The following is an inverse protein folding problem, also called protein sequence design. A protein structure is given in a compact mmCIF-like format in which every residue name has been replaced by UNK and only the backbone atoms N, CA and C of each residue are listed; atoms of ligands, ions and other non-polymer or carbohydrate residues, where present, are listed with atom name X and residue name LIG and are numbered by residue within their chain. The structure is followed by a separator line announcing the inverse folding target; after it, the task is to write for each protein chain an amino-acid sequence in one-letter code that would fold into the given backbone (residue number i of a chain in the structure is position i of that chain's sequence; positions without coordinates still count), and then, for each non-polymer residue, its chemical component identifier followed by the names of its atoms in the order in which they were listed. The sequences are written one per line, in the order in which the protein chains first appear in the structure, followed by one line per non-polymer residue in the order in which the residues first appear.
data_IF_722016225435
#
_entry.id   IF_722016225435
#
_cell.length_a   1.000
_cell.length_b   1.000
_cell.length_c   1.000
_cell.angle_alpha   90.00
_cell.angle_beta   90.00
_cell.angle_gamma   90.00
#
_symmetry.space_group_name_H-M   'P 1'
#
loop_
_entity.id
_entity.type
_entity.pdbx_description
1 polymer ?
#
# COMPACT_ATOMS: atom_id res chain seq x y z
N UNK A 1 -16.03 9.92 5.49
CA UNK A 1 -14.58 9.61 6.17
C UNK A 1 -14.01 8.11 4.73
N UNK A 2 -13.08 7.75 5.17
CA UNK A 2 -12.37 6.92 4.17
C UNK A 2 -12.17 5.63 4.51
N UNK A 3 -11.31 4.57 3.73
CA UNK A 3 -10.76 3.02 4.58
C UNK A 3 -9.49 3.00 3.53
N UNK A 4 -8.64 2.95 4.42
CA UNK A 4 -7.15 2.60 3.85
C UNK A 4 -7.09 0.98 4.11
N UNK A 5 -7.27 0.00 3.49
CA UNK A 5 -6.71 -1.24 2.82
C UNK A 5 -5.60 -1.76 2.67
N UNK A 6 -4.80 -2.33 3.94
CA UNK A 6 -2.82 -2.79 3.19
C UNK A 6 -3.39 -4.14 2.98
N UNK A 7 -2.97 -4.63 2.03
CA UNK A 7 -3.03 -6.45 1.67
C UNK A 7 -1.43 -6.77 1.37
N UNK A 8 -1.47 -8.01 1.88
CA UNK A 8 -0.38 -8.79 0.85
C UNK A 8 -1.10 -9.74 0.16
N UNK A 9 -0.46 -10.29 -0.72
CA UNK A 9 -0.71 -11.13 -2.27
C UNK A 9 -0.37 -12.63 -2.03
N UNK A 10 -1.26 -13.44 -2.10
CA UNK A 10 -0.81 -15.15 -2.30
C UNK A 10 -0.06 -15.14 -3.27
N UNK A 11 0.93 -15.72 -3.11
CA UNK A 11 1.79 -16.62 -4.57
C UNK A 11 2.71 -15.66 -4.88
N UNK A 12 2.44 -14.33 -4.98
CA UNK A 12 3.79 -13.09 -4.90
C UNK A 12 4.22 -12.24 -3.63
N UNK A 13 5.30 -12.42 -3.30
CA UNK A 13 5.55 -11.15 -2.12
C UNK A 13 5.18 -9.63 -2.53
N UNK A 14 3.73 -9.45 -2.78
CA UNK A 14 3.69 -8.23 -2.86
C UNK A 14 2.80 -7.33 -2.04
N UNK A 15 2.67 -5.88 -1.73
CA UNK A 15 2.19 -5.17 -1.42
C UNK A 15 1.39 -4.16 -1.83
N UNK A 16 -0.11 -3.84 -1.49
CA UNK A 16 -0.90 -3.19 -2.52
C UNK A 16 -1.96 -2.54 -1.15
N UNK A 17 -2.32 -0.93 -1.53
CA UNK A 17 -3.54 -0.54 -1.35
C UNK A 17 -4.73 -0.69 -2.03
N UNK A 18 -5.47 -0.36 -1.22
CA UNK A 18 -7.37 -0.46 -1.47
C UNK A 18 -7.77 0.46 -0.63
N UNK A 19 -8.08 1.55 -1.51
CA UNK A 19 -8.63 2.99 -0.95
C UNK A 19 -10.13 3.35 -1.24
N UNK A 20 -10.73 3.15 -0.48
CA UNK A 20 -12.46 3.64 -0.09
C UNK A 20 -12.90 4.55 0.43
N UNK A 21 -13.70 5.38 -0.70
CA UNK A 21 -14.04 7.17 -0.30
C UNK A 21 -15.67 6.76 0.00
N UNK A 22 -16.38 7.59 0.46
CA UNK A 22 -17.51 7.91 1.32
C UNK A 22 -18.50 7.87 0.30
N UNK A 23 -18.14 8.65 -0.60
CA UNK A 23 -19.11 9.05 -1.54
C UNK A 23 -18.65 9.53 -3.01
N UNK A 24 -19.49 8.93 -4.54
CA UNK A 24 -19.50 7.92 -4.44
C UNK A 24 -19.01 6.75 -3.45
N UNK A 25 -19.37 5.21 -2.72
CA UNK A 25 -18.39 4.79 -2.54
C UNK A 25 -17.77 4.26 -3.96
N UNK A 26 -16.65 4.48 -3.64
CA UNK A 26 -15.65 4.22 -4.66
C UNK A 26 -14.32 3.87 -4.15
N UNK A 27 -14.07 2.31 -4.82
CA UNK A 27 -12.91 1.46 -4.65
C UNK A 27 -11.70 1.84 -5.39
N UNK A 28 -10.46 2.16 -4.96
CA UNK A 28 -9.42 2.00 -5.94
C UNK A 28 -8.28 1.98 -5.22
N UNK A 29 -7.55 0.71 -6.19
CA UNK A 29 -6.49 -0.18 -6.07
C UNK A 29 -5.07 0.30 -6.60
N UNK A 30 -3.84 0.54 -5.52
CA UNK A 30 -2.60 1.25 -5.88
C UNK A 30 -1.72 0.15 -4.93
N UNK A 31 -0.37 -0.17 -6.28
CA UNK A 31 0.17 -0.75 -5.97
C UNK A 31 2.11 -0.72 -6.64
N UNK A 32 2.48 -0.91 -6.23
CA UNK A 32 3.76 -0.45 -6.69
C UNK A 32 4.79 -1.47 -7.27
N UNK A 33 5.07 -1.95 -8.81
CA UNK A 33 5.89 -2.85 -9.16
C UNK A 33 6.91 -2.60 -10.10
N UNK A 34 8.13 -4.00 -10.40
CA UNK A 34 9.21 -3.10 -11.09
C UNK A 34 8.63 -3.02 -12.80
N UNK A 35 8.62 -2.76 -13.65
CA UNK A 35 8.50 -2.46 -14.76
C UNK A 35 8.56 -3.79 -15.70
N UNK A 36 9.69 -4.23 -15.36
CA UNK A 36 10.17 -5.35 -16.13
C UNK A 36 9.58 -6.41 -14.85
N UNK A 37 8.84 -7.75 -15.12
CA UNK A 37 8.27 -8.78 -13.90
C UNK A 37 9.66 -9.67 -13.17
N UNK A 38 9.25 -9.84 -12.47
CA UNK A 38 10.14 -10.31 -11.44
C UNK A 38 11.81 -9.74 -11.25
N UNK A 39 11.87 -8.53 -12.06
CA UNK A 39 13.43 -8.39 -11.78
C UNK A 39 13.54 -6.96 -10.60
N UNK A 40 14.60 -7.43 -9.46
CA UNK A 40 14.56 -6.92 -7.90
C UNK A 40 15.06 -5.26 -8.59
N UNK A 41 15.63 -4.92 -9.34
CA UNK A 41 15.83 -3.78 -9.55
C UNK A 41 16.02 -3.46 -11.19
N UNK A 42 14.72 -2.11 -11.42
CA UNK A 42 14.46 -1.84 -13.02
C UNK A 42 13.84 -0.45 -12.56
N UNK A 43 13.67 0.07 -13.80
CA UNK A 43 11.78 1.18 -13.57
C UNK A 43 11.05 0.79 -12.66
N UNK A 44 10.56 1.45 -11.66
CA UNK A 44 9.36 1.17 -11.19
C UNK A 44 8.03 1.54 -11.89
N UNK A 45 6.91 1.14 -11.44
CA UNK A 45 5.19 1.54 -11.83
C UNK A 45 4.31 1.65 -11.04
N UNK A 46 3.80 3.07 -11.37
CA UNK A 46 2.45 2.50 -10.39
C UNK A 46 1.76 1.54 -11.13
N UNK A 47 1.09 0.57 -10.08
CA UNK A 47 -0.29 -0.17 -10.55
C UNK A 47 -1.59 0.12 -10.06
N UNK A 48 -2.37 -0.02 -10.61
CA UNK A 48 -3.78 0.19 -10.25
C UNK A 48 -4.66 -0.77 -10.40
N UNK A 49 -4.03 -2.29 -11.01
CA UNK A 49 -5.29 -3.17 -10.94
C UNK A 49 -6.23 -3.48 -9.75
N UNK A 50 -7.32 -4.21 -10.10
CA UNK A 50 -7.99 -4.81 -8.90
C UNK A 50 -7.13 -5.96 -8.75
N UNK A 51 -6.99 -6.10 -6.82
CA UNK A 51 -5.90 -7.33 -6.44
C UNK A 51 -6.91 -8.09 -5.40
N UNK A 52 -8.35 -7.95 -5.35
CA UNK A 52 -9.68 -8.55 -4.77
C UNK A 52 -9.26 -10.22 -4.61
N UNK A 53 -8.50 -10.77 -5.13
CA UNK A 53 -8.56 -12.34 -6.40
C UNK A 53 -7.54 -12.80 -5.39
N UNK A 54 -6.51 -11.47 -4.95
CA UNK A 54 -5.15 -12.06 -4.74
C UNK A 54 -4.82 -12.17 -3.25
N UNK A 55 -5.56 -11.64 -2.18
CA UNK A 55 -5.66 -11.31 -0.85
C UNK A 55 -4.98 -12.53 -0.38
N UNK A 56 -4.37 -12.65 0.56
CA UNK A 56 -3.66 -13.48 1.01
C UNK A 56 -3.55 -13.21 2.79
N UNK A 57 -3.28 -11.86 2.88
CA UNK A 57 -3.30 -10.97 4.45
C UNK A 57 -3.75 -9.61 4.47
N UNK A 58 -4.79 -9.14 4.89
CA UNK A 58 -4.76 -7.34 5.07
C UNK A 58 -5.09 -6.98 6.13
N UNK A 59 -4.63 -5.44 6.45
CA UNK A 59 -5.00 -4.59 7.73
C UNK A 59 -5.84 -3.77 7.49
N UNK A 60 -6.97 -2.86 8.01
CA UNK A 60 -7.80 -2.06 7.42
C UNK A 60 -8.24 -1.05 8.28
N UNK A 61 -7.76 0.16 7.85
CA UNK A 61 -7.87 1.82 8.81
C UNK A 61 -8.68 2.72 8.42
N UNK A 62 -9.27 3.29 9.87
CA UNK A 62 -10.03 4.17 9.16
C UNK A 62 -9.14 6.28 8.98
N UNK A 63 -9.63 6.06 8.00
CA UNK A 63 -8.66 7.51 7.60
C UNK A 63 -9.48 9.16 7.44
N UNK A 64 -8.89 10.11 7.53
CA UNK A 64 -9.54 11.61 6.82
C UNK A 64 -9.59 11.08 5.60
N UNK A 65 -10.55 11.37 4.68
CA UNK A 65 -11.02 11.29 3.71
C UNK A 65 -9.91 12.31 2.72
N UNK A 66 -10.29 13.35 3.40
CA UNK A 66 -9.38 14.75 2.20
C UNK A 66 -7.68 14.50 2.94
N UNK A 67 -7.31 13.94 3.49
CA UNK A 67 -6.22 13.19 4.01
C UNK A 67 -5.70 12.08 3.10
N UNK A 68 -6.39 10.83 2.85
CA UNK A 68 -6.12 10.00 1.88
C UNK A 68 -6.04 9.90 0.58
N UNK A 69 -7.37 11.30 -0.12
CA UNK A 69 -6.83 11.58 -1.09
C UNK A 69 -5.67 12.45 -1.26
N UNK A 70 -5.50 13.62 -0.42
CA UNK A 70 -3.71 14.34 -0.37
C UNK A 70 -2.78 12.94 -0.35
N UNK A 71 -2.74 12.34 0.29
CA UNK A 71 -1.87 10.77 0.33
C UNK A 71 -1.39 9.87 -1.08
N UNK A 72 -2.82 9.56 -1.39
CA UNK A 72 -2.25 8.90 -2.61
C UNK A 72 -1.90 9.71 -3.68
N UNK A 73 -2.23 10.89 -3.84
CA UNK A 73 -2.02 11.88 -4.76
C UNK A 73 -0.54 12.16 -4.66
N UNK A 74 0.23 12.75 -4.24
CA UNK A 74 1.51 13.07 -3.60
C UNK A 74 2.14 11.29 -3.31
N UNK A 75 1.59 10.03 -2.90
CA UNK A 75 2.43 8.79 -2.79
C UNK A 75 2.34 8.51 -4.48
N UNK A 76 1.72 8.52 -5.51
CA UNK A 76 1.53 8.18 -6.72
C UNK A 76 2.33 9.01 -7.91
N UNK A 77 2.54 10.17 -7.37
CA UNK A 77 3.37 11.33 -7.68
C UNK A 77 4.87 10.86 -7.45
N UNK A 78 5.29 10.89 -6.39
CA UNK A 78 6.59 10.43 -6.32
C UNK A 78 6.83 9.18 -6.81
N UNK A 79 6.24 7.92 -6.71
CA UNK A 79 6.83 6.78 -7.13
C UNK A 79 6.28 6.57 -8.69
N UNK A 80 5.86 7.79 -9.53
CA UNK A 80 5.79 7.76 -11.12
C UNK A 80 6.98 7.32 -11.58
N UNK A 81 8.15 8.35 -11.29
CA UNK A 81 9.72 8.31 -11.53
C UNK A 81 10.58 7.36 -11.14
N UNK A 82 10.10 6.74 -10.05
CA UNK A 82 11.09 6.14 -8.94
C UNK A 82 11.20 4.46 -9.43
N UNK A 83 12.43 4.23 -9.14
CA UNK A 83 13.13 2.87 -9.41
C UNK A 83 12.69 2.35 -8.47
N UNK A 84 12.67 1.09 -8.58
CA UNK A 84 12.05 -0.22 -7.97
C UNK A 84 13.23 -1.19 -8.23
N UNK A 85 13.62 -0.75 -6.48
CA UNK A 85 14.34 -1.96 -6.03
C UNK A 85 14.04 -1.96 -4.17
N UNK A 86 13.90 -3.65 -5.00
CA UNK A 86 13.55 -4.38 -3.49
C UNK A 86 14.00 -4.57 -2.50
N UNK A 87 13.39 -4.44 -1.41
CA UNK A 87 13.76 -3.38 -0.47
C UNK A 87 14.44 -2.46 0.29
N UNK A 88 14.38 -2.03 -0.35
CA UNK A 88 14.56 -0.14 -0.41
C UNK A 88 13.58 0.78 -0.94
N UNK A 89 12.95 0.68 -1.96
CA UNK A 89 12.20 0.91 -3.01
C UNK A 89 11.12 0.34 -3.85
N UNK A 90 10.40 0.09 -2.98
CA UNK A 90 9.19 -1.13 -3.49
C UNK A 90 7.72 -1.43 -2.95
N UNK A 91 7.17 -1.87 -3.81
CA UNK A 91 5.87 -2.50 -2.84
C UNK A 91 5.39 -1.99 -1.59
N UNK A 92 6.31 -2.78 -0.91
CA UNK A 92 6.51 -2.00 0.65
C UNK A 92 6.36 -0.55 1.12
N UNK A 93 7.66 -0.47 0.71
CA UNK A 93 7.93 1.37 0.37
C UNK A 93 6.65 2.37 -0.05
N UNK A 94 6.07 1.87 -0.93
CA UNK A 94 4.62 2.63 -1.21
C UNK A 94 3.35 2.50 -0.51
N UNK A 95 3.06 1.28 0.14
CA UNK A 95 2.41 1.24 1.20
C UNK A 95 2.78 1.86 2.40
N UNK A 96 3.29 1.75 2.64
CA UNK A 96 4.59 2.50 4.23
C UNK A 96 4.05 4.18 3.84
N UNK A 97 4.85 4.43 2.74
CA UNK A 97 4.66 5.91 2.40
C UNK A 97 3.34 6.58 2.12
N UNK A 98 2.42 5.79 1.74
CA UNK A 98 0.99 6.40 1.90
C UNK A 98 0.35 6.10 3.12
N UNK A 99 0.92 4.59 3.71
CA UNK A 99 0.01 4.66 5.52
C UNK A 99 0.54 6.27 6.10
N UNK A 100 2.13 6.31 6.00
CA UNK A 100 2.57 7.69 6.65
C UNK A 100 2.20 8.89 6.30
N UNK A 101 1.65 9.32 5.25
CA UNK A 101 1.58 10.13 4.75
C UNK A 101 -0.55 10.54 5.37
N UNK A 102 -0.93 9.22 5.87
CA UNK A 102 -2.14 8.73 6.62
C UNK A 102 -2.34 9.49 7.77
N UNK A 103 -0.78 9.45 8.63
CA UNK A 103 -0.93 9.71 9.37
C UNK A 103 -0.62 8.61 10.50
N UNK A 104 -0.48 7.03 9.78
CA UNK A 104 -0.11 5.79 10.22
C UNK A 104 0.77 6.12 10.70
N UNK A 105 1.29 5.36 12.22
CA UNK A 105 2.21 4.80 12.87
C UNK A 105 3.27 3.75 11.97
N UNK A 106 4.37 4.27 11.40
CA UNK A 106 4.85 2.88 10.10
C UNK A 106 6.24 3.28 10.85
N UNK A 107 6.92 2.07 11.17
CA UNK A 107 8.53 2.57 11.48
C UNK A 107 9.54 2.17 9.92
N UNK A 108 10.60 2.04 9.88
CA UNK A 108 11.85 1.92 8.67
C UNK A 108 10.87 0.52 8.38
N UNK A 109 10.80 0.72 6.91
CA UNK A 109 10.63 -0.74 5.81
C UNK A 109 11.94 -1.42 5.64
N UNK A 110 12.13 -2.29 6.01
CA UNK A 110 12.89 -3.33 5.16
C UNK A 110 12.35 -4.86 5.83
N UNK A 111 10.97 -5.17 5.06
CA UNK A 111 10.39 -6.28 5.85
C UNK A 111 9.46 -7.04 4.83
N UNK A 112 8.86 -8.13 4.85
CA UNK A 112 7.69 -8.99 3.81
C UNK A 112 6.56 -8.22 3.88
N UNK A 113 5.83 -8.31 2.60
CA UNK A 113 4.63 -7.72 2.76
C UNK A 113 3.31 -8.09 3.87
N UNK A 114 3.36 -9.02 4.35
CA UNK A 114 2.69 -9.76 5.82
C UNK A 114 3.32 -9.41 6.78
N UNK A 115 4.72 -9.41 6.80
CA UNK A 115 5.03 -8.63 8.74
C UNK A 115 5.23 -7.26 8.13
N UNK A 116 4.94 -6.51 7.26
CA UNK A 116 4.55 -5.06 7.15
C UNK A 116 2.56 -4.78 8.12
N UNK A 117 2.03 -5.86 7.32
CA UNK A 117 0.60 -5.88 8.19
C UNK A 117 0.81 -6.13 9.54
N UNK A 118 1.72 -7.23 10.20
CA UNK A 118 1.70 -7.13 11.41
C UNK A 118 1.94 -6.14 12.24
N UNK A 119 3.24 -5.51 11.62
CA UNK A 119 4.02 -4.68 12.22
C UNK A 119 2.78 -3.39 12.50
N UNK A 120 2.13 -3.22 11.30
CA UNK A 120 1.33 -1.95 11.66
C UNK A 120 0.06 -1.96 12.62
N UNK A 121 -0.42 -3.68 12.57
CA UNK A 121 -1.23 -4.42 13.84
C UNK A 121 -1.39 -3.63 15.07
N UNK A 122 0.21 -3.86 15.51
CA UNK A 122 0.74 -3.43 16.54
C UNK A 122 0.98 -2.58 17.24
N UNK A 123 1.03 -1.23 16.21
CA UNK A 123 1.44 0.30 16.09
C UNK A 123 0.07 0.86 15.97
N UNK A 124 -0.49 0.47 15.93
CA UNK A 124 -2.03 1.61 15.20
C UNK A 124 -3.68 0.96 15.39
N UNK A 125 -4.09 1.55 15.96
CA UNK A 125 -5.75 1.23 16.06
C UNK A 125 -6.24 0.85 14.54
N UNK A 126 -7.13 -0.39 14.15
CA UNK A 126 -7.62 -0.96 13.18
C UNK A 126 -8.91 -1.48 13.36
N UNK A 127 -9.50 -1.54 12.05
CA UNK A 127 -11.24 -1.57 11.78
C UNK A 127 -10.86 -3.36 11.81
N UNK A 128 -10.12 -4.07 11.32
CA UNK A 128 -10.10 -5.47 10.56
C UNK A 128 -8.54 -5.74 10.35
N UNK A 129 -8.17 -6.44 10.82
CA UNK A 129 -7.17 -7.72 10.41
C UNK A 129 -7.22 -9.36 9.85
N UNK A 130 -7.35 -9.66 8.63
CA UNK A 130 -7.07 -10.91 8.73
C UNK A 130 -5.43 -12.07 7.70
#
# INVERSE_FOLDING_TARGET
MAVLKIISETGMFHSACCCTYSEPSTESWYGFLPAVHRRPVSKGKVDFADRSDKINHYITFEVNEGRLKKAVKATVAEYAEKDYILMVSDCVSFSADLARRCRLKVPRVNMTPYGFIEVLSWWNDYIKYE
#
